data_IF_542877624815
#
_entry.id   IF_542877624815
#
_cell.length_a   1.000
_cell.length_b   1.000
_cell.length_c   1.000
_cell.angle_alpha   90.00
_cell.angle_beta   90.00
_cell.angle_gamma   90.00
#
_symmetry.space_group_name_H-M   'P 1'
#
loop_
_entity.id
_entity.type
_entity.pdbx_description
1 polymer ?
#
# COMPACT_ATOMS: atom_id res chain seq x y z
N UNK A 1 13.28 -1.29 2.52
CA UNK A 1 11.86 -1.26 1.75
C UNK A 1 11.81 -0.88 0.01
N UNK A 2 11.24 -2.23 -0.21
CA UNK A 2 10.34 -1.26 -1.58
C UNK A 2 9.35 -0.95 -2.11
N UNK A 3 9.63 0.45 -2.66
CA UNK A 3 9.17 1.56 -3.14
C UNK A 3 7.97 1.22 -4.56
N UNK A 4 7.07 0.74 -4.19
CA UNK A 4 6.04 0.66 -5.31
C UNK A 4 5.53 1.58 -6.13
N UNK A 5 5.87 1.85 -6.95
CA UNK A 5 4.98 3.22 -7.76
C UNK A 5 4.00 3.09 -8.37
N UNK A 6 2.46 3.26 -7.68
CA UNK A 6 1.08 2.74 -8.38
C UNK A 6 1.29 3.52 -9.73
N UNK A 7 0.29 2.68 -10.79
CA UNK A 7 -0.41 2.81 -12.16
C UNK A 7 -1.64 3.41 -11.82
N UNK A 8 -2.57 3.61 -13.17
CA UNK A 8 -1.97 4.16 -14.33
C UNK A 8 -0.87 5.26 -14.27
N UNK A 9 0.37 5.50 -14.98
CA UNK A 9 1.06 6.87 -14.85
C UNK A 9 1.18 6.95 -16.47
N UNK A 10 0.52 8.38 -16.91
CA UNK A 10 0.76 8.68 -18.25
C UNK A 10 0.80 9.91 -18.56
N UNK A 11 1.38 10.06 -19.54
CA UNK A 11 1.73 8.82 -21.01
C UNK A 11 2.58 7.74 -20.27
N UNK A 12 2.82 6.41 -20.78
CA UNK A 12 3.57 5.22 -20.97
C UNK A 12 5.07 5.83 -21.10
N UNK A 13 6.05 6.45 -21.48
CA UNK A 13 7.08 7.59 -21.57
C UNK A 13 7.61 7.46 -20.20
N UNK A 14 6.15 8.26 -19.54
CA UNK A 14 6.47 8.47 -17.74
C UNK A 14 6.49 7.65 -16.90
N UNK A 15 5.76 6.60 -17.32
CA UNK A 15 5.66 4.89 -16.51
C UNK A 15 7.10 4.28 -17.00
N UNK A 16 7.39 4.12 -17.91
CA UNK A 16 8.92 3.89 -18.37
C UNK A 16 9.49 4.32 -17.43
N UNK A 17 9.25 5.80 -17.33
CA UNK A 17 10.72 6.31 -16.55
C UNK A 17 10.53 6.71 -15.09
N UNK A 18 8.92 5.70 -14.68
CA UNK A 18 9.35 5.68 -13.13
C UNK A 18 9.10 4.39 -12.47
N UNK A 19 9.08 3.66 -13.39
CA UNK A 19 9.36 2.35 -13.43
C UNK A 19 10.77 1.40 -13.59
N UNK A 20 11.10 2.21 -14.57
CA UNK A 20 12.67 1.13 -15.23
C UNK A 20 13.85 0.84 -14.25
N UNK A 21 13.96 -0.19 -13.29
CA UNK A 21 15.05 -0.80 -12.73
C UNK A 21 14.31 -1.11 -11.25
N UNK A 22 12.70 -0.80 -10.75
CA UNK A 22 12.04 -0.16 -10.20
C UNK A 22 11.00 -1.24 -9.75
N UNK A 23 9.74 -0.68 -9.10
CA UNK A 23 8.71 -1.68 -8.81
C UNK A 23 7.33 -0.90 -8.91
N UNK A 24 6.38 -1.48 -9.61
CA UNK A 24 5.12 -0.92 -9.92
C UNK A 24 3.95 -1.71 -9.18
N UNK A 25 3.05 -0.80 -8.65
CA UNK A 25 1.62 -1.35 -8.01
C UNK A 25 1.20 -1.01 -9.06
N UNK A 26 0.37 -2.27 -9.59
CA UNK A 26 -1.00 -2.29 -10.70
C UNK A 26 -2.21 -2.67 -10.34
N UNK A 27 -2.91 -1.79 -10.46
CA UNK A 27 -4.19 -1.86 -10.07
C UNK A 27 -5.50 -2.76 -11.14
N UNK A 28 -5.95 -3.81 -10.33
CA UNK A 28 -6.89 -4.67 -11.76
C UNK A 28 -7.92 -3.48 -12.26
N UNK A 29 -8.48 -2.47 -11.82
CA UNK A 29 -9.38 -1.87 -11.88
C UNK A 29 -8.26 -1.01 -13.48
N UNK A 30 -7.44 -0.74 -13.51
CA UNK A 30 -6.78 -0.34 -14.33
C UNK A 30 -5.54 -0.86 -15.06
N UNK A 31 -5.44 -2.14 -15.20
CA UNK A 31 -4.57 -2.97 -15.37
C UNK A 31 -3.43 -2.79 -16.57
N UNK A 32 -3.75 -2.13 -17.93
CA UNK A 32 -3.40 -1.53 -19.31
C UNK A 32 -2.05 -1.70 -19.26
N UNK A 33 -1.78 -1.08 -17.84
CA UNK A 33 0.16 -1.26 -18.28
C UNK A 33 0.68 -2.28 -17.13
N UNK A 34 0.29 -3.58 -17.13
CA UNK A 34 0.64 -4.14 -16.36
C UNK A 34 1.74 -5.01 -17.30
N UNK A 35 1.58 -4.96 -18.69
CA UNK A 35 2.69 -5.94 -19.62
C UNK A 35 4.18 -5.21 -19.50
N UNK A 36 3.68 -3.34 -19.56
CA UNK A 36 4.78 -2.45 -19.18
C UNK A 36 5.79 -2.90 -18.16
N UNK A 37 4.69 -3.11 -17.19
CA UNK A 37 5.41 -3.05 -15.63
C UNK A 37 6.24 -4.57 -15.40
N UNK A 38 5.38 -5.24 -15.97
CA UNK A 38 6.21 -6.61 -16.32
C UNK A 38 7.51 -7.03 -17.45
N UNK A 39 7.68 -5.88 -17.91
CA UNK A 39 9.03 -5.23 -18.97
C UNK A 39 10.04 -5.12 -18.28
N UNK A 40 9.85 -3.50 -17.74
CA UNK A 40 10.60 -2.60 -17.13
C UNK A 40 11.03 -2.50 -15.71
N UNK A 41 10.44 -3.53 -14.76
CA UNK A 41 10.45 -3.60 -13.49
C UNK A 41 11.31 -4.29 -13.08
N UNK A 42 12.08 -4.29 -12.02
CA UNK A 42 12.42 -5.44 -11.23
C UNK A 42 11.63 -6.52 -10.07
N UNK A 43 10.36 -5.84 -9.51
CA UNK A 43 8.98 -6.12 -9.57
C UNK A 43 7.89 -5.77 -9.73
N UNK A 44 6.53 -6.13 -9.61
CA UNK A 44 5.41 -5.86 -9.54
C UNK A 44 4.78 -6.08 -8.46
N UNK A 45 3.73 -5.89 -8.12
CA UNK A 45 2.43 -6.35 -7.30
C UNK A 45 1.01 -5.63 -7.68
N UNK A 46 0.03 -6.65 -6.88
CA UNK A 46 -1.55 -6.16 -8.00
C UNK A 46 -2.18 -5.63 -6.68
N UNK A 47 -2.85 -4.75 -7.00
CA UNK A 47 -4.06 -4.11 -6.48
C UNK A 47 -5.13 -5.09 -6.51
N UNK A 48 -6.43 -4.92 -6.01
CA UNK A 48 -7.17 -5.66 -6.34
C UNK A 48 -8.43 -5.01 -6.61
N UNK A 49 -7.99 -3.37 -6.38
CA UNK A 49 -8.98 -2.06 -7.64
C UNK A 49 -10.66 -1.80 -6.30
N UNK A 50 -10.83 -2.43 -5.23
CA UNK A 50 -11.44 -2.64 -4.11
C UNK A 50 -12.64 -1.28 -4.39
N UNK A 51 -11.49 -0.23 -3.85
CA UNK A 51 -11.76 1.12 -3.44
C UNK A 51 -11.86 1.82 -4.79
N UNK A 52 -11.70 1.83 -5.91
CA UNK A 52 -12.24 2.07 -7.60
C UNK A 52 -13.56 1.22 -7.54
N UNK A 53 -13.78 -0.04 -7.17
CA UNK A 53 -15.26 -0.53 -7.90
C UNK A 53 -16.53 -0.16 -7.02
N UNK A 54 -16.24 -0.35 -5.39
CA UNK A 54 -16.79 0.42 -4.70
C UNK A 54 -17.15 1.72 -5.14
N UNK A 55 -16.32 2.78 -5.18
CA UNK A 55 -17.07 3.98 -5.32
C UNK A 55 -18.03 4.00 -7.22
N UNK A 56 -17.40 3.22 -7.91
CA UNK A 56 -18.01 3.01 -9.02
C UNK A 56 -19.85 1.75 -8.92
N UNK A 57 -19.74 0.89 -8.46
CA UNK A 57 -20.88 0.11 -7.94
C UNK A 57 -21.35 0.68 -6.39
N UNK A 58 -20.90 1.10 -5.97
CA UNK A 58 -21.96 1.40 -4.69
C UNK A 58 -21.83 0.13 -3.61
N UNK A 59 -22.81 0.06 -2.97
CA UNK A 59 -23.12 -0.91 -1.98
C UNK A 59 -23.19 -2.91 -2.48
N UNK A 60 -22.90 -3.13 -3.79
CA UNK A 60 -23.18 -3.81 -4.10
C UNK A 60 -22.18 -4.94 -4.13
N UNK A 61 -22.12 -6.51 -3.90
CA UNK A 61 -21.52 -7.43 -4.18
C UNK A 61 -20.88 -7.74 -5.34
N UNK A 62 -19.40 -7.66 -5.10
CA UNK A 62 -17.77 -7.94 -6.60
C UNK A 62 -17.87 -8.77 -6.66
N UNK A 63 -18.27 -9.46 -7.70
CA UNK A 63 -17.68 -10.65 -8.06
C UNK A 63 -16.11 -10.75 -8.24
N UNK A 64 -15.11 -11.55 -7.56
CA UNK A 64 -13.60 -11.30 -7.87
C UNK A 64 -13.38 -12.53 -8.19
N UNK A 65 -13.62 -13.17 -9.27
CA UNK A 65 -13.20 -13.94 -9.83
C UNK A 65 -12.24 -13.85 -11.01
N UNK A 66 -12.83 -12.88 -11.99
CA UNK A 66 -12.05 -12.17 -13.09
C UNK A 66 -10.28 -11.42 -12.28
N UNK A 67 -10.98 -10.95 -10.89
CA UNK A 67 -9.06 -10.51 -10.29
C UNK A 67 -8.99 -11.92 -10.08
N UNK A 68 -9.03 -13.28 -9.28
CA UNK A 68 -8.25 -14.54 -9.19
C UNK A 68 -7.91 -15.03 -10.55
N UNK A 69 -8.54 -14.92 -11.76
CA UNK A 69 -8.08 -15.58 -12.96
C UNK A 69 -6.90 -14.44 -13.59
N UNK A 70 -6.81 -13.19 -13.31
CA UNK A 70 -6.32 -11.78 -13.53
C UNK A 70 -4.56 -12.64 -12.71
N UNK A 71 -4.60 -12.35 -11.08
CA UNK A 71 -3.66 -12.82 -10.70
C UNK A 71 -2.67 -14.73 -11.00
N UNK A 72 -3.81 -15.40 -11.38
CA UNK A 72 -3.36 -16.92 -11.41
C UNK A 72 -2.61 -16.81 -12.86
N UNK A 73 -2.76 -15.58 -13.63
CA UNK A 73 -1.96 -15.55 -15.31
C UNK A 73 -0.69 -14.99 -14.80
N UNK A 74 -0.81 -14.00 -13.72
CA UNK A 74 0.69 -13.29 -13.33
C UNK A 74 1.46 -14.11 -12.31
N UNK A 75 0.46 -14.75 -11.48
CA UNK A 75 1.51 -15.11 -10.36
C UNK A 75 2.67 -15.57 -10.18
N UNK A 76 2.92 -16.54 -11.51
CA UNK A 76 4.35 -17.32 -11.56
C UNK A 76 5.35 -16.46 -12.41
N UNK A 77 4.71 -15.29 -13.07
CA UNK A 77 5.90 -14.44 -13.87
C UNK A 77 6.96 -13.82 -12.47
N UNK A 78 8.37 -14.20 -12.88
CA UNK A 78 9.48 -13.57 -12.04
C UNK A 78 9.78 -12.18 -11.38
N UNK A 79 8.58 -11.98 -11.92
CA UNK A 79 8.86 -10.07 -11.76
C UNK A 79 8.06 -10.02 -10.63
N UNK A 80 6.31 -11.16 -10.17
CA UNK A 80 5.76 -10.67 -9.58
C UNK A 80 6.04 -10.86 -7.93
N UNK A 81 5.53 -10.10 -7.15
CA UNK A 81 5.98 -9.62 -6.01
C UNK A 81 5.02 -10.35 -4.80
N UNK A 82 3.59 -9.87 -5.44
CA UNK A 82 2.13 -9.91 -4.32
C UNK A 82 1.14 -9.54 -5.02
N UNK A 83 -0.03 -10.36 -4.30
CA UNK A 83 -1.32 -9.53 -5.10
C UNK A 83 -1.92 -9.36 -3.84
N UNK A 84 -2.74 -8.58 -3.37
CA UNK A 84 -3.59 -7.86 -2.56
C UNK A 84 -4.84 -8.41 -2.53
N UNK A 85 -4.99 -9.18 -1.30
CA UNK A 85 -6.62 -10.23 -1.28
C UNK A 85 -7.66 -9.17 -1.23
N UNK A 86 -9.10 -9.72 -1.90
CA UNK A 86 -9.91 -8.58 -1.65
C UNK A 86 -10.60 -8.31 -0.26
N UNK A 87 -10.71 -7.37 0.24
CA UNK A 87 -11.85 -7.12 1.54
C UNK A 87 -12.98 -6.35 0.98
N UNK A 88 -13.97 -6.22 2.12
CA UNK A 88 -15.16 -5.25 1.57
C UNK A 88 -15.00 -4.10 2.58
N UNK A 89 -15.13 -3.29 1.29
CA UNK A 89 -15.01 -1.51 2.15
C UNK A 89 -16.26 -1.72 3.10
N UNK A 90 -16.44 -0.61 4.01
CA UNK A 90 -17.38 -0.80 5.37
C UNK A 90 -18.21 -2.46 5.46
N UNK A 91 -17.11 -3.59 5.33
CA UNK A 91 -17.61 -4.78 5.69
C UNK A 91 -17.42 -4.76 7.62
N UNK A 92 -17.59 -6.09 7.59
CA UNK A 92 -17.08 -6.67 9.08
C UNK A 92 -15.63 -7.91 8.69
N UNK A 93 -15.21 -7.79 9.41
CA UNK A 93 -14.09 -8.97 9.56
C UNK A 93 -14.65 -10.17 9.26
N UNK A 94 -15.62 -10.75 9.83
CA UNK A 94 -16.08 -12.29 9.19
C UNK A 94 -15.92 -12.12 7.69
N UNK A 95 -16.25 -10.60 6.81
CA UNK A 95 -16.71 -10.55 5.52
C UNK A 95 -15.26 -10.94 4.90
N UNK A 96 -14.70 -10.21 5.91
CA UNK A 96 -13.27 -10.13 5.00
C UNK A 96 -12.70 -11.81 5.38
N UNK A 97 -12.64 -11.93 6.37
CA UNK A 97 -12.09 -13.63 6.56
C UNK A 97 -12.80 -14.48 5.71
N UNK A 98 -14.13 -14.27 5.52
CA UNK A 98 -14.38 -15.38 4.00
C UNK A 98 -13.90 -15.23 2.95
N UNK A 99 -13.42 -13.97 2.39
CA UNK A 99 -12.60 -13.68 1.31
C UNK A 99 -11.23 -13.97 1.39
N UNK A 100 -10.54 -14.14 2.63
CA UNK A 100 -9.15 -14.95 3.18
C UNK A 100 -9.65 -16.16 2.91
N UNK A 101 -10.33 -17.22 3.15
CA UNK A 101 -10.82 -18.38 2.78
C UNK A 101 -10.88 -18.73 1.47
N UNK A 102 -11.51 -17.83 0.66
CA UNK A 102 -11.89 -18.09 -0.67
C UNK A 102 -10.84 -17.71 -1.50
N UNK A 103 -10.05 -17.56 -0.82
CA UNK A 103 -8.54 -16.69 -1.71
C UNK A 103 -7.82 -17.66 -2.04
N UNK A 104 -7.35 -18.22 -3.73
CA UNK A 104 -7.34 -19.39 -4.39
C UNK A 104 -6.19 -19.82 -4.94
N UNK A 105 -4.88 -18.73 -4.30
CA UNK A 105 -3.79 -18.37 -4.52
C UNK A 105 -2.36 -18.65 -3.21
N UNK A 106 -3.01 -19.11 -2.59
CA UNK A 106 -2.35 -19.27 -0.65
C UNK A 106 -1.71 -18.07 -0.55
N UNK A 107 -0.94 -18.20 0.88
CA UNK A 107 -0.45 -17.40 1.23
C UNK A 107 0.71 -16.73 1.31
N UNK A 108 1.52 -17.58 0.15
CA UNK A 108 2.86 -16.41 -0.45
C UNK A 108 2.25 -15.73 -1.59
N UNK A 109 1.51 -15.90 -2.56
CA UNK A 109 0.96 -14.81 -2.99
C UNK A 109 -0.41 -14.01 -2.63
N UNK A 110 -0.97 -14.06 -1.56
CA UNK A 110 -2.31 -12.85 -1.23
C UNK A 110 -1.54 -12.50 -0.03
N UNK A 111 -1.66 -11.26 0.52
CA UNK A 111 -1.72 -10.31 1.19
C UNK A 111 -2.97 -10.11 1.72
N UNK A 112 -3.31 -10.16 2.56
CA UNK A 112 -4.41 -9.52 3.77
C UNK A 112 -4.07 -8.16 3.89
N UNK A 113 -5.45 -7.18 4.08
CA UNK A 113 -5.53 -5.79 4.22
C UNK A 113 -5.95 -5.76 5.71
N UNK A 114 -5.04 -5.48 6.34
CA UNK A 114 -5.77 -4.71 8.20
C UNK A 114 -6.17 -2.98 7.58
N UNK A 115 -7.22 -3.28 8.14
CA UNK A 115 -7.46 -1.59 7.98
C UNK A 115 -7.61 -0.66 9.60
N UNK A 116 -7.34 -0.02 9.59
CA UNK A 116 -7.09 0.81 10.66
C UNK A 116 -8.55 1.55 11.91
N UNK A 117 -9.25 0.68 11.38
CA UNK A 117 -11.42 0.45 12.18
C UNK A 117 -10.78 -0.89 12.41
N UNK A 118 -10.48 -2.08 12.16
CA UNK A 118 -10.79 -3.34 12.71
C UNK A 118 -9.90 -3.34 14.04
N UNK A 119 -10.16 -4.76 14.78
CA UNK A 119 -9.66 -4.63 16.04
C UNK A 119 -7.84 -5.25 15.82
N UNK A 120 -7.40 -5.05 17.01
CA UNK A 120 -5.71 -5.19 17.28
C UNK A 120 -5.51 -6.44 17.27
N UNK A 121 -6.93 -7.17 17.84
CA UNK A 121 -6.25 -8.94 17.50
C UNK A 121 -6.33 -8.97 16.30
N UNK A 122 -7.04 -8.76 15.58
CA UNK A 122 -6.96 -9.16 14.03
C UNK A 122 -5.86 -8.79 13.21
N UNK A 123 -5.44 -7.73 13.72
CA UNK A 123 -4.16 -7.38 13.12
C UNK A 123 -3.06 -8.29 13.71
N UNK A 124 -2.73 -8.85 14.55
CA UNK A 124 -1.96 -9.63 15.34
C UNK A 124 -1.76 -10.95 14.55
N UNK A 125 -3.40 -11.96 14.81
CA UNK A 125 -3.58 -12.70 14.14
C UNK A 125 -3.05 -12.86 12.66
N UNK A 126 -3.51 -11.78 11.98
CA UNK A 126 -3.07 -11.54 10.66
C UNK A 126 -1.38 -11.47 10.09
N UNK A 127 -1.13 -11.08 11.15
CA UNK A 127 0.91 -10.93 11.16
C UNK A 127 1.42 -12.12 11.97
N UNK A 128 0.76 -12.98 12.32
CA UNK A 128 1.20 -14.76 12.99
C UNK A 128 0.76 -15.37 12.03
N UNK A 129 -0.16 -15.42 10.81
CA UNK A 129 -0.92 -16.26 9.80
C UNK A 129 0.30 -16.28 8.28
N UNK A 130 0.69 -14.77 8.06
CA UNK A 130 0.64 -14.75 6.59
C UNK A 130 2.10 -13.92 6.70
N UNK A 131 3.05 -13.92 5.69
CA UNK A 131 4.54 -13.87 5.70
C UNK A 131 3.86 -12.12 5.50
N UNK A 132 3.22 -11.66 4.85
CA UNK A 132 2.67 -10.62 4.37
C UNK A 132 1.62 -9.69 4.64
N UNK A 133 1.59 -8.57 5.89
CA UNK A 133 0.27 -7.89 5.65
C UNK A 133 0.03 -6.90 5.17
N UNK A 134 -1.12 -5.97 4.49
CA UNK A 134 -0.90 -4.51 4.07
C UNK A 134 -2.03 -3.97 4.95
N UNK A 135 -1.35 -2.52 5.56
CA UNK A 135 -2.18 -1.74 6.28
C UNK A 135 -2.65 -0.43 5.19
N UNK A 136 -4.05 -1.01 5.56
CA UNK A 136 -4.93 0.12 4.50
C UNK A 136 -5.68 1.52 5.89
N UNK A 137 -4.97 2.78 5.94
CA UNK A 137 -5.47 3.88 6.46
C UNK A 137 -7.11 3.76 6.15
N UNK A 138 -7.99 4.12 7.14
CA UNK A 138 -9.07 4.50 6.64
C UNK A 138 -9.94 6.12 8.22
N UNK A 139 -10.92 6.26 7.47
CA UNK A 139 -11.32 7.17 8.93
C UNK A 139 -10.52 8.27 9.37
N UNK A 140 -10.68 8.11 10.91
CA UNK A 140 -9.76 8.94 11.30
C UNK A 140 -8.16 9.12 11.74
N UNK A 141 -7.74 7.79 10.85
CA UNK A 141 -6.39 7.76 10.94
C UNK A 141 -5.53 7.57 9.00
N UNK A 142 -6.43 8.47 8.44
CA UNK A 142 -6.34 8.67 6.68
C UNK A 142 -4.37 8.91 6.77
N UNK A 143 -3.59 8.57 6.15
CA UNK A 143 -2.04 8.79 5.58
C UNK A 143 -2.26 10.57 5.25
N UNK A 144 -3.41 11.45 4.60
CA UNK A 144 -3.58 12.47 5.18
C UNK A 144 -3.25 13.83 6.56
N UNK A 145 -3.45 12.72 7.29
CA UNK A 145 -2.65 13.12 8.69
C UNK A 145 -1.98 12.21 9.06
N UNK A 146 -0.90 12.24 8.48
CA UNK A 146 0.70 11.51 9.18
C UNK A 146 0.54 11.25 10.32
N UNK A 147 0.84 12.11 10.92
CA UNK A 147 1.19 11.86 12.50
C UNK A 147 0.20 10.87 13.34
N UNK A 148 -0.72 11.11 13.45
CA UNK A 148 -2.22 10.41 13.73
C UNK A 148 -2.35 8.89 13.03
N UNK A 149 -2.06 8.87 12.26
CA UNK A 149 -1.60 7.75 11.26
C UNK A 149 -0.70 7.00 12.04
N UNK A 150 1.06 7.67 11.96
CA UNK A 150 2.25 6.92 12.67
C UNK A 150 1.77 6.77 13.94
N UNK A 151 1.71 7.36 14.84
CA UNK A 151 1.31 7.42 16.29
C UNK A 151 0.32 5.83 16.44
N UNK A 152 -0.86 5.62 15.85
CA UNK A 152 -1.26 4.75 15.70
C UNK A 152 -0.93 3.47 15.17
N UNK A 153 -0.23 3.86 13.89
CA UNK A 153 0.60 2.61 13.53
C UNK A 153 1.48 1.75 14.60
N UNK A 154 2.27 2.76 15.14
CA UNK A 154 3.50 2.65 16.30
C UNK A 154 2.82 1.79 17.61
N UNK A 155 1.73 2.23 17.55
CA UNK A 155 1.52 1.45 19.04
C UNK A 155 0.70 0.26 18.91
N UNK A 156 -0.07 -0.44 17.66
CA UNK A 156 -0.21 -1.48 17.13
C UNK A 156 0.86 -2.08 16.64
N UNK A 157 1.70 -1.71 15.95
CA UNK A 157 3.29 -2.64 15.13
C UNK A 157 4.05 -3.44 16.61
N UNK A 158 3.77 -2.42 17.55
CA UNK A 158 4.48 -2.98 19.25
C UNK A 158 4.62 -4.14 19.72
N UNK A 159 3.04 -5.04 18.86
CA UNK A 159 2.38 -6.03 19.74
C UNK A 159 2.90 -7.11 18.46
N UNK A 160 3.81 -6.98 17.82
CA UNK A 160 4.16 -8.22 16.64
C UNK A 160 5.65 -7.67 16.61
N UNK A 161 6.39 -7.48 16.81
CA UNK A 161 7.70 -7.16 17.19
C UNK A 161 8.77 -8.34 17.77
N UNK A 162 9.53 -8.67 17.57
CA UNK A 162 10.80 -9.51 18.12
C UNK A 162 11.59 -8.39 18.95
N UNK A 163 13.12 -9.59 19.42
CA UNK A 163 13.56 -9.06 20.57
C UNK A 163 14.34 -7.76 20.00
N UNK A 164 14.45 -7.90 19.08
CA UNK A 164 15.11 -6.88 18.07
C UNK A 164 14.45 -5.28 17.96
N UNK A 165 12.97 -5.16 18.13
CA UNK A 165 12.28 -4.28 17.59
C UNK A 165 11.54 -4.46 16.04
N UNK A 166 11.95 -6.04 15.34
CA UNK A 166 11.91 -6.08 13.76
C UNK A 166 10.13 -6.70 14.15
N UNK A 167 9.18 -6.21 13.27
CA UNK A 167 8.11 -6.83 13.16
C UNK A 167 8.37 -8.43 12.32
N UNK A 168 7.38 -9.79 12.91
CA UNK A 168 7.59 -10.81 12.70
C UNK A 168 7.07 -11.56 11.19
N UNK A 169 6.32 -10.33 10.22
CA UNK A 169 6.31 -10.32 9.27
C UNK A 169 6.46 -9.24 8.50
N UNK A 170 6.41 -9.39 7.15
CA UNK A 170 6.52 -8.25 6.34
C UNK A 170 5.10 -7.45 6.13
N UNK A 171 5.26 -6.19 6.81
CA UNK A 171 4.65 -5.28 5.92
C UNK A 171 4.10 -4.32 5.06
N UNK A 172 3.64 -4.16 4.86
CA UNK A 172 3.02 -3.80 3.47
C UNK A 172 2.12 -2.42 3.68
N UNK A 173 2.67 -0.91 3.29
CA UNK A 173 2.11 0.33 3.70
C UNK A 173 1.00 0.93 2.47
N UNK A 174 0.15 0.74 2.91
CA UNK A 174 -0.96 1.04 1.65
C UNK A 174 -1.60 2.82 1.58
N UNK A 175 -0.38 3.13 0.17
CA UNK A 175 -0.47 4.43 0.15
C UNK A 175 0.40 5.73 0.68
N UNK A 176 1.27 4.51 1.33
CA UNK A 176 2.32 5.11 2.40
C UNK A 176 3.33 5.33 2.42
N UNK A 177 3.84 5.81 0.77
CA UNK A 177 5.13 6.38 0.00
C UNK A 177 4.73 7.90 0.65
N UNK A 178 4.70 8.17 1.21
CA UNK A 178 5.01 9.64 2.14
C UNK A 178 6.16 9.43 3.28
N UNK A 179 7.36 10.26 3.30
CA UNK A 179 8.62 10.31 3.54
C UNK A 179 7.92 10.55 5.04
N UNK A 180 7.00 11.44 5.63
CA UNK A 180 6.57 11.55 6.89
C UNK A 180 6.12 10.27 7.55
N UNK A 181 5.50 9.65 6.66
CA UNK A 181 5.13 8.20 7.58
C UNK A 181 6.14 7.27 7.11
N UNK A 182 6.47 6.49 6.46
CA UNK A 182 6.98 5.02 5.61
C UNK A 182 8.66 5.55 6.59
N UNK A 183 9.20 6.89 6.83
CA UNK A 183 10.55 6.91 7.38
C UNK A 183 10.56 6.85 9.24
N UNK A 184 9.27 6.60 9.37
CA UNK A 184 8.49 6.57 11.06
C UNK A 184 8.38 4.88 11.52
N UNK A 185 8.02 4.05 10.24
CA UNK A 185 7.66 2.63 10.58
C UNK A 185 8.23 1.59 9.93
N UNK A 186 8.50 0.18 10.35
CA UNK A 186 9.31 -0.74 9.73
C UNK A 186 8.95 -1.54 8.64
N UNK A 187 8.33 -0.86 7.33
CA UNK A 187 7.57 -1.46 6.82
C UNK A 187 8.57 -2.05 5.54
N UNK A 188 8.58 -3.15 5.29
CA UNK A 188 8.96 -3.83 4.24
C UNK A 188 8.78 -3.54 2.64
N UNK A 189 7.71 -2.88 2.57
CA UNK A 189 7.23 -1.70 1.32
C UNK A 189 6.18 -0.99 1.46
N UNK A 190 6.00 -0.26 0.73
CA UNK A 190 5.08 0.71 0.69
C UNK A 190 4.48 1.03 -0.80
N UNK A 191 3.02 1.47 -1.29
CA UNK A 191 2.67 1.90 -2.42
C UNK A 191 2.30 3.43 -2.42
N UNK A 192 2.28 4.38 -3.32
CA UNK A 192 1.37 5.51 -3.78
C UNK A 192 1.27 5.86 -5.53
N UNK A 193 -0.15 6.48 -5.54
CA UNK A 193 -0.43 6.57 -6.98
C UNK A 193 0.75 8.26 -7.14
N UNK A 194 1.48 8.85 -5.69
CA UNK A 194 1.69 9.99 -6.20
C UNK A 194 2.03 10.37 -7.22
N UNK A 195 3.25 9.60 -8.32
CA UNK A 195 3.57 10.18 -9.39
C UNK A 195 2.48 10.15 -10.51
N UNK A 196 1.49 9.11 -10.57
CA UNK A 196 0.57 9.07 -11.37
C UNK A 196 -0.18 10.56 -11.38
N UNK A 197 -0.31 10.42 -10.33
CA UNK A 197 -1.74 11.80 -9.52
C UNK A 197 -0.71 13.08 -10.18
N UNK A 198 0.48 13.77 -9.97
CA UNK A 198 0.79 14.73 -9.80
C UNK A 198 1.85 15.28 -10.75
N UNK A 199 2.25 14.07 -11.86
CA UNK A 199 3.32 14.94 -12.84
C UNK A 199 2.69 15.82 -13.79
N UNK A 200 1.27 15.69 -14.06
CA UNK A 200 0.63 16.31 -15.06
C UNK A 200 -0.18 17.94 -14.22
N UNK A 201 0.20 18.02 -13.30
CA UNK A 201 -0.09 19.75 -12.73
C UNK A 201 0.82 20.64 -12.99
N UNK A 202 0.36 21.05 -13.87
CA UNK A 202 1.79 22.15 -14.72
C UNK A 202 1.73 23.63 -13.29
N UNK A 203 1.25 23.69 -12.98
CA UNK A 203 1.17 25.03 -11.51
C UNK A 203 1.61 24.17 -10.29
N UNK A 204 1.95 23.04 -10.20
CA UNK A 204 2.84 22.91 -9.49
C UNK A 204 4.36 22.80 -9.39
N UNK A 205 5.02 22.89 -11.18
CA UNK A 205 5.88 22.32 -11.24
C UNK A 205 5.80 24.24 -12.02
N UNK A 206 6.68 25.28 -11.26
CA UNK A 206 6.60 26.40 -11.25
C UNK A 206 8.35 27.27 -10.94
N UNK A 207 8.68 28.18 -11.33
CA UNK A 207 9.77 28.53 -11.00
C UNK A 207 11.09 28.37 -12.19
N UNK A 208 12.28 29.03 -11.64
CA UNK A 208 13.38 29.09 -12.52
C UNK A 208 13.94 27.46 -13.27
N UNK A 209 13.86 26.95 -12.01
CA UNK A 209 14.29 25.35 -12.43
C UNK A 209 12.94 23.90 -12.38
N UNK A 210 12.31 24.21 -12.71
CA UNK A 210 10.80 23.44 -13.26
C UNK A 210 11.05 22.65 -14.54
N UNK A 211 11.06 21.07 -14.39
CA UNK A 211 11.01 19.99 -15.29
C UNK A 211 10.07 20.63 -16.49
N UNK A 212 10.93 20.93 -17.74
CA UNK A 212 10.00 21.11 -19.02
C UNK A 212 9.19 19.62 -19.56
N UNK A 213 9.51 18.78 -19.07
CA UNK A 213 8.84 16.82 -19.85
C UNK A 213 7.83 16.35 -18.18
N UNK A 214 7.41 15.80 -18.39
CA UNK A 214 6.62 14.90 -17.42
C UNK A 214 7.74 13.91 -17.26
N UNK A 215 8.13 13.22 -18.37
CA UNK A 215 9.24 12.19 -17.77
C UNK A 215 10.74 12.65 -16.71
N UNK A 216 10.71 13.68 -17.17
CA UNK A 216 11.55 14.27 -16.12
C UNK A 216 11.23 14.51 -14.72
N UNK A 217 9.84 15.21 -14.34
CA UNK A 217 8.56 15.19 -13.50
C UNK A 217 8.57 14.22 -12.82
N UNK A 218 8.64 13.07 -13.33
CA UNK A 218 8.45 11.53 -13.20
C UNK A 218 9.67 10.88 -12.62
N UNK A 219 10.72 11.16 -12.69
CA UNK A 219 12.04 10.77 -12.39
C UNK A 219 12.46 11.62 -11.01
N UNK A 220 11.81 12.73 -10.78
CA UNK A 220 12.38 13.59 -10.05
C UNK A 220 11.63 12.95 -8.63
N UNK A 221 10.17 13.30 -8.80
CA UNK A 221 8.89 12.71 -7.77
C UNK A 221 9.75 10.91 -7.51
N UNK A 222 10.10 10.22 -8.16
CA UNK A 222 10.38 8.89 -7.95
C UNK A 222 11.59 9.34 -7.32
N UNK A 223 12.79 9.69 -7.64
CA UNK A 223 13.76 10.27 -6.48
C UNK A 223 13.68 10.46 -5.39
N UNK A 224 12.96 11.88 -5.08
CA UNK A 224 12.37 12.63 -4.02
C UNK A 224 12.25 11.43 -2.59
N UNK A 225 11.28 10.11 -3.51
CA UNK A 225 10.25 9.34 -2.84
C UNK A 225 11.55 8.03 -2.10
N UNK A 226 12.64 7.71 -2.84
CA UNK A 226 13.50 6.53 -2.83
C UNK A 226 14.64 7.50 -2.17
N UNK A 227 14.84 8.26 -2.20
CA UNK A 227 16.38 9.38 -0.84
C UNK A 227 16.15 8.57 0.37
N UNK A 228 14.67 8.31 0.64
CA UNK A 228 14.48 7.84 2.22
C UNK A 228 14.03 6.41 2.16
N UNK A 229 14.25 5.81 3.15
CA UNK A 229 13.98 4.43 3.49
C UNK A 229 13.00 4.40 4.64
N UNK A 230 12.27 3.11 4.69
CA UNK A 230 12.07 2.65 6.38
C UNK A 230 13.36 2.58 7.37
N UNK A 231 12.70 2.73 8.36
CA UNK A 231 14.01 1.98 9.83
C UNK A 231 13.94 0.50 9.72
N UNK A 232 14.66 -0.42 10.12
CA UNK A 232 14.81 -2.01 10.23
C UNK A 232 14.44 -2.33 11.61
N UNK A 233 13.55 -1.60 11.99
CA UNK A 233 13.21 -2.01 13.55
C UNK A 233 12.00 -0.92 14.22
N UNK A 234 11.58 -0.89 14.82
CA UNK A 234 10.57 0.24 15.31
C UNK A 234 11.13 1.04 16.72
N UNK A 235 10.72 2.27 16.38
CA UNK A 235 11.57 3.66 17.42
C UNK A 235 10.05 4.09 18.64
N UNK A 236 10.13 3.12 18.93
CA UNK A 236 8.40 3.13 19.98
C UNK A 236 9.60 3.55 21.51
N UNK A 237 8.33 4.67 21.97
CA UNK A 237 8.77 5.05 22.99
C UNK A 237 7.00 5.27 24.17
N UNK A 238 6.87 4.53 24.71
CA UNK A 238 5.48 4.32 25.82
C UNK A 238 5.20 6.25 25.89
N UNK A 239 5.96 6.75 26.97
CA UNK A 239 5.58 7.74 27.17
C UNK A 239 5.07 8.92 26.02
N UNK A 240 6.19 8.81 24.63
CA UNK A 240 6.26 10.20 23.77
C UNK A 240 4.97 9.24 22.88
N UNK A 241 4.66 8.47 22.53
CA UNK A 241 3.81 7.26 21.78
C UNK A 241 2.74 7.05 22.68
N UNK A 242 2.03 7.75 23.48
CA UNK A 242 1.34 7.25 23.81
C UNK A 242 0.10 7.84 23.04
N UNK A 243 -0.72 6.30 23.23
CA UNK A 243 -2.22 6.62 22.29
C UNK A 243 -3.33 7.00 23.32
N UNK A 244 -3.54 8.08 23.62
CA UNK A 244 -4.45 7.74 24.94
C UNK A 244 -6.09 8.45 23.55
N UNK A 245 -7.31 7.49 23.40
CA UNK A 245 -8.02 7.62 22.47
C UNK A 245 -9.04 8.88 23.58
N UNK A 246 -9.09 9.69 23.02
CA UNK A 246 -10.10 10.24 23.63
C UNK A 246 -11.51 9.79 23.29
N UNK A 247 -12.14 9.60 24.31
CA UNK A 247 -13.36 8.94 24.15
C UNK A 247 -13.81 10.42 24.11
N UNK A 248 -14.46 10.14 23.06
CA UNK A 248 -15.67 11.71 22.78
C UNK A 248 -17.50 10.99 23.63
N UNK A 249 -16.95 11.65 25.10
CA UNK A 249 -18.12 11.56 25.22
C UNK A 249 -19.36 11.99 24.64
N UNK A 250 -19.92 11.16 24.69
CA UNK A 250 -21.88 11.00 23.87
C UNK A 250 -22.04 12.15 24.40
N UNK A 251 -22.45 13.14 24.22
CA UNK A 251 -23.50 14.32 24.73
C UNK A 251 -24.49 13.87 23.62
#
# INVERSE_FOLDING_TARGET
>A
MIHYHGGPITPDTCAMRAWKGRHAFISFAHSGQINLAAEYCQSFALDNGAFTAWKAAGKNKIDWSDYYEFVARWKNHPGFDFAIIPDIIDGGEEENDALLNEWPHGKLAGVPVWHMNESDERFIHLCNEFPRVAIGSCGDYDVKRPTLAVARMKDLIRHIVDGHGQPVTKLHGLRMLNPLIFTKLPLASADSTNVARNIGIDKAWSGAYAPASKETRAALMVERIEAHNSPGSLAYCEQRDRFEMQLQLAV
#
